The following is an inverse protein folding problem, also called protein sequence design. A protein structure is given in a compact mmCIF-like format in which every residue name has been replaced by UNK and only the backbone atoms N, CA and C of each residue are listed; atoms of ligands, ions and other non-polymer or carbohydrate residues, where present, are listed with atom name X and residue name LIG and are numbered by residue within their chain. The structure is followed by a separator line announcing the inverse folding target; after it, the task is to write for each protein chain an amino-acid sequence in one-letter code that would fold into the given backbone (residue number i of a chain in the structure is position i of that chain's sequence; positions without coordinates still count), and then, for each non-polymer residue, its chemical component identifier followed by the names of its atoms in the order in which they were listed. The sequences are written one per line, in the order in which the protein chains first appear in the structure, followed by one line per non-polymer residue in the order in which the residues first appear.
data_IF_731796226947
#
_entry.id   IF_731796226947
#
_cell.length_a   1.000
_cell.length_b   1.000
_cell.length_c   1.000
_cell.angle_alpha   90.00
_cell.angle_beta   90.00
_cell.angle_gamma   90.00
#
_symmetry.space_group_name_H-M   'P 1'
#
loop_
_entity.id
_entity.type
_entity.pdbx_description
1 polymer ?
#
# COMPACT_ATOMS: atom_id res chain seq x y z
N UNK A 1 -40.16 7.76 -1.23
CA UNK A 1 -41.36 7.07 -0.73
C UNK A 1 -41.09 7.07 0.76
N UNK A 2 -42.37 7.37 1.32
CA UNK A 2 -42.55 7.02 3.01
C UNK A 2 -42.17 5.85 4.02
N UNK A 3 -41.59 6.14 4.17
CA UNK A 3 -41.19 4.77 5.14
C UNK A 3 -41.94 4.98 6.37
N UNK A 4 -42.33 4.02 7.20
CA UNK A 4 -43.20 4.11 8.23
C UNK A 4 -42.79 2.98 9.02
N UNK A 5 -41.78 3.25 10.04
CA UNK A 5 -40.91 2.90 11.29
C UNK A 5 -42.28 2.64 12.32
N UNK A 6 -42.34 1.55 12.79
CA UNK A 6 -43.26 1.32 13.68
C UNK A 6 -42.53 1.27 15.27
N UNK A 7 -42.97 2.10 16.28
CA UNK A 7 -42.28 2.20 17.99
C UNK A 7 -43.44 1.51 18.17
N UNK A 8 -43.41 0.70 18.89
CA UNK A 8 -44.52 0.41 19.57
C UNK A 8 -45.62 0.29 18.32
N UNK A 9 -46.70 0.37 19.00
CA UNK A 9 -48.10 0.67 18.45
C UNK A 9 -48.38 1.75 17.24
N UNK A 10 -47.49 2.59 17.33
CA UNK A 10 -47.58 3.89 16.60
C UNK A 10 -46.79 3.79 15.41
N UNK A 11 -47.28 4.28 13.79
CA UNK A 11 -46.66 4.45 12.84
C UNK A 11 -45.88 5.45 12.81
N UNK A 12 -44.79 5.83 12.78
CA UNK A 12 -43.80 7.49 12.46
C UNK A 12 -43.80 7.35 11.50
N UNK A 13 -44.51 8.41 10.50
CA UNK A 13 -43.72 9.41 9.29
C UNK A 13 -42.24 9.55 9.43
N UNK A 14 -41.34 8.85 8.37
CA UNK A 14 -40.29 9.39 7.90
C UNK A 14 -40.26 9.73 6.34
N UNK A 15 -39.37 11.53 6.68
CA UNK A 15 -39.44 11.67 5.51
C UNK A 15 -37.42 12.08 5.24
N UNK A 16 -37.39 11.12 4.39
CA UNK A 16 -35.84 11.51 4.30
C UNK A 16 -35.10 10.35 3.79
N UNK A 17 -33.74 10.81 3.34
CA UNK A 17 -33.34 9.28 2.31
C UNK A 17 -32.40 8.32 3.44
N UNK A 18 -32.13 7.11 2.90
CA UNK A 18 -31.81 6.17 3.67
C UNK A 18 -30.88 5.26 3.22
N UNK A 19 -29.41 6.11 3.95
CA UNK A 19 -28.34 5.24 3.27
C UNK A 19 -28.16 4.08 3.97
N UNK A 20 -27.59 3.05 3.25
CA UNK A 20 -27.78 1.29 4.16
C UNK A 20 -26.46 0.72 3.85
N UNK A 21 -25.43 0.49 4.84
CA UNK A 21 -24.51 -0.82 3.91
C UNK A 21 -24.29 -1.98 4.29
N UNK A 22 -24.14 -3.60 3.45
CA UNK A 22 -23.93 -4.34 4.21
C UNK A 22 -22.29 -5.13 3.08
N UNK A 23 -22.24 -6.35 3.72
CA UNK A 23 -21.36 -6.78 3.01
C UNK A 23 -21.75 -8.26 2.19
N UNK A 24 -21.22 -8.38 1.22
CA UNK A 24 -21.52 -9.38 0.32
C UNK A 24 -22.40 -10.39 0.10
N UNK A 25 -22.32 -11.33 1.37
CA UNK A 25 -22.86 -12.35 1.72
C UNK A 25 -24.33 -11.84 2.62
N UNK A 26 -24.54 -11.14 3.51
CA UNK A 26 -25.37 -10.61 4.27
C UNK A 26 -26.48 -10.23 3.06
N UNK A 27 -26.15 -9.38 2.12
CA UNK A 27 -26.59 -8.95 0.79
C UNK A 27 -27.01 -10.11 0.49
N UNK A 28 -26.72 -11.16 -0.26
CA UNK A 28 -26.96 -12.21 -1.04
C UNK A 28 -28.24 -12.63 -0.15
N UNK A 29 -27.94 -13.03 0.82
CA UNK A 29 -29.22 -13.55 1.96
C UNK A 29 -30.38 -13.10 1.96
N UNK A 30 -30.25 -11.39 2.31
CA UNK A 30 -31.41 -10.81 2.16
C UNK A 30 -31.72 -10.69 0.74
N UNK A 31 -31.16 -10.19 -0.36
CA UNK A 31 -31.94 -10.41 -1.60
C UNK A 31 -32.56 -12.08 -2.10
N UNK A 32 -31.77 -13.28 -1.26
CA UNK A 32 -32.72 -14.57 -2.05
C UNK A 32 -33.94 -14.78 -1.02
N UNK A 33 -34.09 -13.62 -0.11
CA UNK A 33 -35.53 -14.08 0.46
C UNK A 33 -36.76 -13.38 -0.24
N UNK A 34 -37.69 -13.93 -0.30
CA UNK A 34 -39.00 -13.91 -1.10
C UNK A 34 -39.59 -12.62 -0.43
N UNK A 35 -39.53 -12.78 0.85
CA UNK A 35 -40.27 -11.53 1.55
C UNK A 35 -39.62 -10.53 1.70
N UNK A 36 -38.73 -10.12 0.67
CA UNK A 36 -37.91 -8.61 0.48
C UNK A 36 -38.10 -8.11 -1.15
N UNK A 37 -38.94 -8.72 -1.54
CA UNK A 37 -38.93 -8.90 -3.27
C UNK A 37 -39.69 -7.42 -3.22
N UNK A 38 -40.66 -6.83 -3.05
CA UNK A 38 -41.19 -5.63 -2.83
C UNK A 38 -40.33 -4.81 -1.98
N UNK A 39 -39.45 -4.72 -1.45
CA UNK A 39 -38.23 -3.97 -0.78
C UNK A 39 -37.36 -3.66 -2.31
N UNK A 40 -36.56 -4.69 -2.70
CA UNK A 40 -35.40 -5.04 -3.32
C UNK A 40 -35.86 -3.96 -5.07
N UNK A 41 -37.01 -3.82 -5.36
CA UNK A 41 -37.34 -3.13 -6.18
C UNK A 41 -37.72 -1.10 -6.16
N UNK A 42 -37.18 -1.18 -4.42
CA UNK A 42 -37.47 0.33 -4.25
C UNK A 42 -35.82 1.10 -3.81
N UNK A 43 -34.67 -0.09 -3.88
CA UNK A 43 -33.84 0.18 -3.45
C UNK A 43 -32.47 0.39 -4.33
N UNK A 44 -31.94 0.98 -4.83
CA UNK A 44 -30.40 1.33 -5.71
C UNK A 44 -29.53 0.88 -4.82
N UNK A 45 -28.80 0.16 -5.53
CA UNK A 45 -27.28 -0.64 -5.15
C UNK A 45 -26.45 -0.21 -5.99
N UNK A 46 -25.74 0.32 -4.73
CA UNK A 46 -23.98 1.09 -5.41
C UNK A 46 -22.94 -0.39 -4.99
N UNK A 47 -22.32 -1.04 -5.50
CA UNK A 47 -20.99 -1.58 -5.31
C UNK A 47 -20.19 -0.98 -5.03
N UNK A 48 -19.32 -0.92 -3.77
CA UNK A 48 -18.15 -0.33 -3.38
C UNK A 48 -17.21 -0.96 -3.12
N UNK A 49 -16.10 -0.96 -4.42
CA UNK A 49 -15.00 -1.59 -4.12
C UNK A 49 -13.88 -1.48 -3.16
N UNK A 50 -12.71 -2.23 -2.95
CA UNK A 50 -11.75 -2.11 -1.86
C UNK A 50 -10.88 -0.79 -3.08
N UNK A 51 -10.34 -0.22 -2.26
CA UNK A 51 -9.17 0.99 -2.75
C UNK A 51 -8.42 -0.16 -3.74
N UNK A 52 -7.81 0.37 -4.76
CA UNK A 52 -7.15 -0.20 -5.97
C UNK A 52 -5.91 0.96 -6.64
N UNK A 53 -5.78 2.26 -5.89
CA UNK A 53 -4.90 3.23 -5.75
C UNK A 53 -3.46 3.09 -4.62
N UNK A 54 -2.26 2.71 -4.70
CA UNK A 54 -1.47 2.77 -3.65
C UNK A 54 -1.44 3.43 -2.91
N UNK A 55 -1.39 5.28 -3.51
CA UNK A 55 -1.07 6.01 -2.62
C UNK A 55 -2.17 6.22 -2.05
N UNK A 56 -3.46 6.25 -2.19
CA UNK A 56 -5.21 6.06 -1.30
C UNK A 56 -4.60 5.04 -0.35
N UNK A 57 -4.75 3.93 -0.60
CA UNK A 57 -4.25 2.90 0.37
C UNK A 57 -3.38 2.82 1.60
N UNK A 58 -2.31 4.24 1.11
CA UNK A 58 -1.23 4.17 2.24
C UNK A 58 -2.01 5.38 3.37
N UNK A 59 -2.76 6.11 2.35
CA UNK A 59 -3.27 7.34 3.14
C UNK A 59 -4.13 6.58 4.59
N UNK A 60 -4.69 5.33 4.46
CA UNK A 60 -5.89 4.48 4.72
C UNK A 60 -5.00 3.82 5.79
N UNK A 61 -4.06 3.40 5.21
CA UNK A 61 -3.12 3.11 6.62
C UNK A 61 -2.09 4.10 7.49
N UNK A 62 -1.96 5.22 7.08
CA UNK A 62 -1.60 6.49 8.05
C UNK A 62 -2.86 6.48 8.74
N UNK A 63 -3.85 6.81 8.73
CA UNK A 63 -4.91 7.61 9.34
C UNK A 63 -5.29 6.37 10.14
N UNK A 64 -5.44 4.87 9.98
CA UNK A 64 -5.14 4.09 10.87
C UNK A 64 -4.23 3.81 12.15
N UNK A 65 -2.83 4.29 11.73
CA UNK A 65 -2.02 4.58 12.15
C UNK A 65 -2.16 5.31 13.82
N UNK A 66 -2.95 6.49 12.79
CA UNK A 66 -2.75 7.75 13.90
C UNK A 66 -4.00 7.34 15.26
N UNK A 67 -4.89 6.33 14.86
CA UNK A 67 -6.16 5.87 15.88
C UNK A 67 -5.67 5.11 16.30
N UNK A 68 -4.05 4.71 16.72
CA UNK A 68 -3.90 3.54 17.26
C UNK A 68 -3.28 3.56 18.26
N UNK A 69 -3.44 2.90 19.04
CA UNK A 69 -1.85 2.67 19.93
C UNK A 69 -0.29 2.78 19.41
N UNK A 70 0.36 2.55 18.17
CA UNK A 70 0.89 2.81 17.09
C UNK A 70 1.46 3.38 16.64
N UNK A 71 0.87 4.81 17.09
CA UNK A 71 0.66 6.14 16.46
C UNK A 71 2.25 6.54 16.47
N UNK A 72 3.35 6.72 17.53
CA UNK A 72 4.40 6.81 18.10
C UNK A 72 5.44 5.96 17.70
N UNK A 73 4.95 4.71 17.11
CA UNK A 73 6.08 3.69 16.18
C UNK A 73 6.59 4.24 15.04
N UNK A 74 8.15 4.19 15.31
CA UNK A 74 8.46 4.73 13.81
C UNK A 74 8.34 3.45 12.53
N UNK A 75 8.16 4.07 11.44
CA UNK A 75 7.93 3.46 10.21
C UNK A 75 9.09 3.36 9.24
N UNK A 76 10.03 2.58 8.70
CA UNK A 76 10.92 2.79 7.77
C UNK A 76 9.75 2.85 6.16
N UNK A 77 11.17 4.23 5.63
CA UNK A 77 10.51 4.13 3.90
C UNK A 77 10.72 2.84 3.49
N UNK A 78 9.21 3.16 2.77
CA UNK A 78 8.99 1.74 2.07
C UNK A 78 7.56 1.06 2.43
N UNK A 79 7.58 0.39 4.41
CA UNK A 79 6.50 -0.69 4.62
C UNK A 79 5.23 -0.16 3.88
N UNK A 80 5.14 1.15 4.80
CA UNK A 80 3.45 0.64 4.10
C UNK A 80 3.14 1.50 2.65
N UNK A 81 3.99 1.35 1.70
CA UNK A 81 4.28 1.07 0.09
C UNK A 81 4.31 -0.10 -0.22
N UNK A 82 4.89 -0.90 0.52
CA UNK A 82 5.12 -2.22 0.07
C UNK A 82 3.82 -3.10 0.32
N UNK A 83 3.23 -2.85 1.82
CA UNK A 83 2.06 -3.64 2.09
C UNK A 83 0.81 -2.90 1.36
N UNK A 84 0.77 -1.36 1.01
CA UNK A 84 -0.37 -1.15 0.17
C UNK A 84 0.12 -1.58 -1.68
N UNK A 85 0.87 -1.82 -1.98
CA UNK A 85 1.13 -2.51 -3.54
C UNK A 85 0.69 -4.38 -3.32
N UNK A 86 1.20 -4.79 -2.35
CA UNK A 86 0.38 -6.25 -1.64
C UNK A 86 -1.12 -6.14 -1.81
N UNK A 87 -1.42 -5.28 -0.99
CA UNK A 87 -2.84 -5.37 -0.79
C UNK A 87 -3.69 -5.05 -2.11
N UNK A 88 -3.34 -4.07 -3.16
CA UNK A 88 -4.37 -4.05 -4.76
C UNK A 88 -3.50 -4.85 -5.48
N UNK A 89 -2.66 -5.65 -5.13
CA UNK A 89 -2.05 -6.43 -6.46
C UNK A 89 -3.50 -7.70 -6.11
N UNK A 90 -3.51 -8.06 -4.68
CA UNK A 90 -4.12 -8.93 -4.22
C UNK A 90 -5.97 -9.31 -4.82
N UNK A 91 -6.35 -7.38 -4.86
CA UNK A 91 -7.58 -6.53 -5.39
C UNK A 91 -7.60 -6.82 -6.93
N UNK A 92 -6.29 -7.01 -7.49
CA UNK A 92 -6.52 -6.68 -9.16
C UNK A 92 -6.97 -7.58 -9.89
N UNK A 93 -7.56 -7.55 -10.77
CA UNK A 93 -7.77 -8.97 -11.89
C UNK A 93 -6.46 -9.02 -12.98
N UNK A 94 -6.34 -10.51 -13.25
CA UNK A 94 -5.11 -10.12 -14.32
C UNK A 94 -5.36 -9.72 -15.63
N UNK A 95 -4.58 -8.68 -16.60
CA UNK A 95 -5.29 -8.24 -17.30
C UNK A 95 -4.57 -9.27 -18.35
N UNK A 96 -5.35 -9.32 -19.45
CA UNK A 96 -4.65 -9.81 -20.95
C UNK A 96 -3.44 -9.42 -21.50
N UNK A 97 -2.71 -9.97 -21.72
CA UNK A 97 -1.57 -9.59 -22.55
C UNK A 97 -0.34 -8.59 -22.15
N UNK A 98 -1.07 -8.04 -20.60
CA UNK A 98 -0.24 -7.48 -19.80
C UNK A 98 0.29 -7.47 -18.87
N UNK A 99 0.78 -6.89 -18.26
CA UNK A 99 1.67 -7.55 -16.72
C UNK A 99 0.69 -6.78 -15.43
N UNK A 100 0.00 -6.77 -14.24
CA UNK A 100 -0.51 -7.33 -13.53
C UNK A 100 -0.18 -5.66 -12.66
N UNK A 101 1.21 -5.96 -12.96
CA UNK A 101 2.35 -5.16 -12.05
C UNK A 101 2.44 -3.43 -12.81
N UNK A 102 2.11 -3.53 -14.18
CA UNK A 102 1.77 -2.47 -14.76
C UNK A 102 0.63 -1.69 -14.76
N UNK A 103 -0.36 -2.77 -14.59
CA UNK A 103 -1.63 -2.38 -14.57
C UNK A 103 -1.83 -1.49 -12.70
N UNK A 104 -1.62 -2.03 -11.70
CA UNK A 104 -1.00 -1.78 -10.79
C UNK A 104 -0.71 0.03 -10.89
N UNK A 105 0.47 0.02 -11.43
CA UNK A 105 1.02 1.69 -11.75
C UNK A 105 0.29 2.54 -12.84
N UNK A 106 -0.29 1.76 -13.35
CA UNK A 106 -1.21 2.67 -13.94
C UNK A 106 -2.44 2.95 -13.31
N UNK A 107 -2.97 2.40 -12.90
CA UNK A 107 -4.23 2.61 -11.59
C UNK A 107 -3.44 3.53 -10.05
N UNK A 108 -2.22 3.94 -9.97
CA UNK A 108 -1.65 4.30 -9.56
C UNK A 108 -1.49 5.81 -9.70
N UNK A 109 -1.53 6.21 -11.18
CA UNK A 109 -1.54 7.71 -12.14
C UNK A 109 -0.27 7.60 -12.54
N UNK A 110 0.52 6.44 -12.42
CA UNK A 110 2.23 6.62 -13.57
C UNK A 110 2.10 6.38 -15.10
N UNK A 111 2.34 6.86 -16.11
CA UNK A 111 2.34 7.06 -17.51
C UNK A 111 3.61 5.54 -17.89
N UNK A 112 3.38 4.60 -17.97
CA UNK A 112 4.19 3.39 -18.41
C UNK A 112 4.40 3.25 -19.86
N UNK A 113 4.37 4.20 -21.02
CA UNK A 113 4.04 4.60 -22.21
C UNK A 113 5.73 4.66 -23.24
N UNK A 114 6.64 4.76 -22.36
CA UNK A 114 7.61 4.63 -22.66
C UNK A 114 8.66 3.36 -22.11
N UNK A 115 8.27 2.73 -21.24
CA UNK A 115 8.59 1.86 -20.34
C UNK A 115 8.39 0.72 -20.18
N UNK A 116 6.85 0.33 -20.57
CA UNK A 116 6.28 -1.18 -20.84
C UNK A 116 4.97 -0.67 -22.01
N UNK A 117 5.66 -0.99 -22.97
CA UNK A 117 4.61 -0.72 -25.13
C UNK A 117 3.87 -1.74 -23.88
N UNK A 118 3.42 -2.74 -23.39
CA UNK A 118 2.72 -3.89 -23.53
C UNK A 118 1.57 -3.05 -22.70
N UNK A 119 1.72 -2.05 -21.28
CA UNK A 119 1.18 -1.53 -20.71
C UNK A 119 -0.32 -0.89 -21.42
N UNK A 120 -1.72 -0.74 -20.90
CA UNK A 120 -2.77 -0.43 -21.09
C UNK A 120 -2.86 0.95 -20.41
N UNK A 121 -4.30 1.83 -21.16
CA UNK A 121 -4.13 2.96 -20.53
C UNK A 121 -5.52 2.52 -18.85
N UNK A 122 -5.65 3.51 -18.45
CA UNK A 122 -6.52 2.89 -17.33
C UNK A 122 -7.81 2.85 -17.63
N UNK A 123 -8.72 3.65 -18.73
CA UNK A 123 -9.87 3.22 -18.88
C UNK A 123 -9.90 1.78 -19.74
N UNK A 124 -8.64 1.37 -20.46
CA UNK A 124 -8.70 0.03 -21.21
C UNK A 124 -8.55 -1.29 -20.12
N UNK A 125 -7.69 -0.86 -19.20
CA UNK A 125 -8.12 -1.58 -18.02
C UNK A 125 -9.24 -1.76 -17.08
N UNK A 126 -9.78 -0.50 -16.94
CA UNK A 126 -11.19 -0.68 -15.79
C UNK A 126 -12.35 -1.48 -17.19
N UNK A 127 -12.12 -0.94 -18.39
CA UNK A 127 -13.04 -1.58 -19.14
C UNK A 127 -13.41 -3.12 -19.57
N UNK A 128 -12.00 -3.64 -19.29
CA UNK A 128 -11.56 -5.21 -19.28
C UNK A 128 -12.11 -5.97 -18.25
N UNK A 129 -11.32 -5.05 -16.87
CA UNK A 129 -11.69 -5.78 -15.51
C UNK A 129 -13.23 -5.70 -15.22
N UNK A 130 -14.21 -5.03 -15.81
CA UNK A 130 -15.57 -4.69 -15.02
C UNK A 130 -15.57 -4.44 -14.15
N UNK A 131 -16.93 -4.04 -13.98
CA UNK A 131 -17.65 -3.82 -12.25
C UNK A 131 -16.97 -4.44 -10.88
N UNK A 132 -16.91 -5.55 -11.24
CA UNK A 132 -16.15 -6.33 -10.13
C UNK A 132 -14.54 -6.26 -9.43
N UNK A 133 -14.12 -5.67 -10.38
CA UNK A 133 -12.90 -5.34 -9.84
C UNK A 133 -12.70 -5.05 -8.52
N UNK A 134 -12.07 -5.47 -7.41
CA UNK A 134 -11.96 -4.50 -6.18
C UNK A 134 -12.67 -5.35 -5.80
N UNK A 135 -13.48 -5.97 -5.62
CA UNK A 135 -14.97 -6.90 -5.16
C UNK A 135 -14.16 -7.67 -3.94
N UNK A 136 -12.80 -8.48 -4.70
CA UNK A 136 -12.34 -9.50 -3.65
C UNK A 136 -11.25 -8.80 -3.62
N UNK A 137 -10.45 -9.75 -2.99
CA UNK A 137 -8.75 -9.62 -2.66
C UNK A 137 -9.20 -9.22 -0.90
N UNK A 138 -7.71 -8.95 -0.49
CA UNK A 138 -7.16 -8.21 0.66
C UNK A 138 -7.80 -7.30 1.50
N UNK A 139 -8.77 -7.29 2.65
CA UNK A 139 -9.06 -6.40 3.25
C UNK A 139 -8.57 -5.84 3.90
N UNK A 140 -8.44 -4.22 4.15
CA UNK A 140 -7.81 -3.30 4.90
C UNK A 140 -7.57 -3.93 6.15
N UNK A 141 -8.51 -4.25 6.68
CA UNK A 141 -8.11 -5.02 8.52
C UNK A 141 -7.44 -6.03 8.28
N UNK A 142 -7.62 -7.12 7.35
CA UNK A 142 -6.38 -8.05 7.24
C UNK A 142 -5.12 -7.07 6.85
N UNK A 143 -4.26 -5.91 5.95
CA UNK A 143 -3.49 -5.42 6.46
C UNK A 143 -2.96 -4.67 7.65
N UNK A 144 -4.22 -4.37 8.04
CA UNK A 144 -3.67 -3.59 9.69
C UNK A 144 -3.11 -4.29 10.88
N UNK A 145 -3.92 -5.88 10.48
CA UNK A 145 -3.48 -7.19 10.99
C UNK A 145 -2.13 -7.45 10.82
N UNK A 146 -1.71 -7.24 9.72
CA UNK A 146 -0.24 -7.04 9.36
C UNK A 146 1.07 -6.32 10.19
N UNK A 147 0.20 -4.66 9.48
CA UNK A 147 0.80 -4.18 10.64
C UNK A 147 1.08 -3.75 11.65
N UNK A 148 0.24 -4.03 12.60
CA UNK A 148 0.22 -4.11 13.88
C UNK A 148 1.24 -5.86 14.56
N UNK A 149 1.53 -6.72 13.63
CA UNK A 149 2.48 -7.59 13.74
C UNK A 149 3.72 -7.17 13.47
N UNK A 150 3.94 -6.47 12.53
CA UNK A 150 5.12 -5.64 11.74
C UNK A 150 5.62 -5.04 12.65
N UNK A 151 4.64 -3.91 13.62
CA UNK A 151 5.44 -3.33 14.69
C UNK A 151 5.55 -3.76 15.75
N UNK A 152 5.53 -4.85 15.83
CA UNK A 152 5.21 -5.78 17.28
C UNK A 152 6.46 -6.82 17.14
N UNK A 153 6.93 -6.99 16.04
CA UNK A 153 7.65 -7.97 15.32
C UNK A 153 9.22 -7.83 16.49
N UNK A 154 9.94 -7.01 16.90
CA UNK A 154 11.00 -6.93 17.37
C UNK A 154 11.05 -5.79 18.28
N UNK A 155 11.06 -5.69 19.40
CA UNK A 155 11.53 -4.50 20.23
C UNK A 155 12.52 -3.64 20.39
N UNK A 156 13.46 -4.62 20.17
CA UNK A 156 15.09 -4.10 20.11
C UNK A 156 15.37 -3.88 18.93
N UNK A 157 14.22 -3.47 17.66
CA UNK A 157 14.43 -2.36 16.34
C UNK A 157 13.92 -1.44 16.88
N UNK A 158 14.64 -0.78 16.21
CA UNK A 158 14.42 0.89 15.72
C UNK A 158 13.28 1.42 15.44
N UNK A 159 12.62 0.82 14.49
CA UNK A 159 11.30 0.83 13.26
C UNK A 159 11.19 -0.42 12.78
N UNK A 160 9.61 -0.70 12.51
CA UNK A 160 8.77 -1.25 11.38
C UNK A 160 9.48 -1.22 10.30
N UNK A 161 9.85 -2.48 9.66
CA UNK A 161 10.98 -2.21 8.51
C UNK A 161 10.49 -3.06 6.82
N UNK A 162 10.66 -2.67 5.95
CA UNK A 162 10.24 -3.44 4.76
C UNK A 162 10.21 -5.35 4.73
N UNK A 163 11.80 -5.43 5.58
CA UNK A 163 11.95 -6.71 5.58
C UNK A 163 11.41 -7.39 6.92
N UNK A 164 10.56 -7.09 7.48
CA UNK A 164 10.04 -7.47 8.58
C UNK A 164 8.66 -8.02 7.76
N UNK A 165 7.93 -6.65 7.30
CA UNK A 165 7.11 -6.90 6.57
C UNK A 165 7.14 -8.32 5.75
N UNK A 166 7.71 -8.58 4.95
CA UNK A 166 7.97 -9.72 4.00
C UNK A 166 7.84 -10.93 5.03
N UNK A 167 8.73 -10.91 5.69
CA UNK A 167 8.48 -11.86 6.89
C UNK A 167 7.44 -12.41 7.28
N UNK A 168 6.54 -11.33 8.00
CA UNK A 168 4.69 -11.19 8.64
C UNK A 168 4.31 -11.43 7.28
N UNK A 169 4.24 -10.94 6.28
CA UNK A 169 3.27 -11.49 5.23
C UNK A 169 3.25 -12.58 4.43
N UNK A 170 4.76 -13.41 4.81
CA UNK A 170 4.56 -15.12 4.04
C UNK A 170 4.29 -15.86 5.28
N UNK A 171 4.39 -15.49 6.30
CA UNK A 171 3.99 -16.27 7.60
C UNK A 171 2.52 -16.15 8.02
N UNK A 172 1.75 -14.92 7.53
CA UNK A 172 0.08 -15.07 7.71
C UNK A 172 -0.04 -15.81 6.61
N UNK A 173 -0.06 -16.17 5.01
CA UNK A 173 -0.38 -16.45 4.11
C UNK A 173 0.17 -18.11 4.52
N UNK A 174 0.88 -18.55 5.00
CA UNK A 174 0.72 -19.88 5.42
C UNK A 174 -0.38 -20.20 6.19
N UNK A 175 -0.52 -19.30 7.26
CA UNK A 175 -1.57 -19.62 8.61
C UNK A 175 -2.94 -19.28 7.80
N UNK A 176 -3.03 -18.43 7.02
CA UNK A 176 -4.35 -18.49 6.58
C UNK A 176 -4.47 -19.85 5.44
N UNK A 177 -6.19 -20.47 5.14
CA UNK A 177 -6.13 -21.68 4.63
C UNK A 177 -6.74 -21.29 3.24
N UNK A 178 -5.62 -19.96 2.35
CA UNK A 178 -6.43 -20.14 1.07
C UNK A 178 -5.88 -21.26 0.19
N UNK A 179 -7.24 -21.15 -0.54
CA UNK A 179 -7.19 -21.93 -1.76
C UNK A 179 -5.06 -22.30 -2.74
N UNK A 180 -4.93 -23.29 -3.12
CA UNK A 180 -3.46 -23.07 -3.23
C UNK A 180 -3.19 -22.36 -4.50
N UNK A 181 -3.91 -21.97 -5.33
CA UNK A 181 -3.56 -20.90 -6.31
C UNK A 181 -3.66 -19.37 -6.07
N UNK A 182 -4.39 -18.87 -4.91
CA UNK A 182 -4.35 -18.01 -4.09
C UNK A 182 -3.15 -17.64 -3.78
N UNK A 183 -2.40 -19.15 -2.76
CA UNK A 183 -1.44 -18.84 -1.74
C UNK A 183 -0.20 -18.69 -2.62
N UNK A 184 -0.43 -19.75 -3.78
CA UNK A 184 1.22 -19.95 -4.41
C UNK A 184 1.63 -18.04 -5.41
N UNK A 185 0.07 -17.53 -5.62
CA UNK A 185 -0.14 -16.13 -6.19
C UNK A 185 0.37 -14.84 -5.47
N UNK A 186 0.11 -15.24 -4.09
CA UNK A 186 0.36 -14.21 -3.16
C UNK A 186 1.90 -14.10 -2.65
N UNK A 187 2.38 -15.11 -2.79
CA UNK A 187 3.85 -15.50 -2.68
C UNK A 187 4.42 -15.44 -4.02
N UNK A 188 4.22 -15.14 -4.95
CA UNK A 188 4.57 -14.53 -6.38
C UNK A 188 4.95 -13.11 -5.86
N UNK A 189 4.21 -12.82 -5.43
CA UNK A 189 3.73 -11.43 -5.46
C UNK A 189 4.93 -10.69 -4.54
N UNK A 190 4.97 -11.39 -3.43
CA UNK A 190 6.09 -11.24 -2.32
C UNK A 190 7.51 -11.08 -3.09
N UNK A 191 7.75 -12.54 -3.61
CA UNK A 191 9.50 -13.02 -3.77
C UNK A 191 9.60 -12.79 -5.69
N UNK A 192 8.57 -12.47 -6.15
CA UNK A 192 9.10 -12.30 -7.28
C UNK A 192 8.86 -10.62 -7.70
N UNK A 193 8.12 -10.06 -6.96
CA UNK A 193 8.19 -8.55 -7.17
C UNK A 193 8.61 -7.74 -6.25
N UNK A 194 8.01 -8.00 -4.44
CA UNK A 194 8.04 -6.87 -4.02
C UNK A 194 9.55 -6.54 -3.25
N UNK A 195 10.20 -8.22 -3.00
CA UNK A 195 11.25 -8.20 -2.54
C UNK A 195 12.51 -8.08 -3.52
N UNK A 196 12.60 -8.09 -4.73
CA UNK A 196 13.56 -7.70 -5.72
C UNK A 196 13.24 -6.23 -6.01
N UNK A 197 12.40 -5.36 -5.76
CA UNK A 197 12.24 -4.20 -5.94
C UNK A 197 12.29 -3.15 -4.36
N UNK A 198 12.62 -3.83 -3.56
CA UNK A 198 13.05 -3.71 -2.41
C UNK A 198 14.63 -3.62 -2.44
N UNK A 199 14.80 -4.82 -2.47
CA UNK A 199 16.91 -4.84 -3.00
C UNK A 199 17.22 -3.72 -4.06
N UNK A 200 16.33 -3.33 -5.21
CA UNK A 200 16.54 -2.20 -5.87
C UNK A 200 16.78 -0.98 -5.26
N UNK A 201 15.67 -0.92 -4.47
CA UNK A 201 15.52 0.28 -3.58
C UNK A 201 16.89 0.67 -2.51
N UNK A 202 17.46 -0.27 -2.17
CA UNK A 202 18.07 -0.65 -0.72
C UNK A 202 19.48 -0.24 -1.63
N UNK A 203 19.70 -0.73 -2.78
CA UNK A 203 21.06 -0.70 -3.65
C UNK A 203 21.12 0.83 -4.41
N UNK A 204 20.13 1.51 -4.16
CA UNK A 204 19.80 2.76 -4.95
C UNK A 204 20.61 3.82 -3.49
N UNK A 205 19.68 3.54 -2.43
CA UNK A 205 20.03 4.22 -1.12
C UNK A 205 21.32 4.11 -0.86
N UNK A 206 22.34 3.51 -0.91
CA UNK A 206 23.44 2.40 -0.70
C UNK A 206 23.93 3.56 -1.41
N UNK A 207 23.87 3.78 -2.59
CA UNK A 207 25.02 4.06 -3.66
C UNK A 207 24.90 5.51 -3.55
N UNK A 208 23.60 6.02 -3.35
CA UNK A 208 23.61 7.77 -2.94
C UNK A 208 24.43 8.13 -1.78
N UNK A 209 24.20 7.29 -0.45
CA UNK A 209 24.90 7.45 0.96
C UNK A 209 26.15 7.59 0.08
N UNK A 210 26.41 6.43 -0.29
CA UNK A 210 28.15 6.64 -0.26
C UNK A 210 28.75 7.58 -1.40
N UNK A 211 27.79 7.91 -2.49
CA UNK A 211 28.36 9.26 -3.58
C UNK A 211 28.30 10.49 -2.38
N UNK A 212 27.77 10.76 -1.41
CA UNK A 212 27.33 12.10 -0.99
C UNK A 212 28.68 11.80 0.26
N UNK A 213 29.00 10.67 0.86
CA UNK A 213 29.95 10.71 1.74
C UNK A 213 31.48 10.89 0.78
N UNK A 214 31.35 10.29 -0.32
CA UNK A 214 32.69 10.43 -1.12
C UNK A 214 32.88 12.03 -1.31
N UNK A 215 31.57 12.66 -1.81
CA UNK A 215 31.58 14.07 -2.32
C UNK A 215 32.16 14.71 -1.30
N UNK A 216 32.05 15.18 0.05
CA UNK A 216 32.25 15.44 1.93
C UNK A 216 33.47 14.96 1.77
N UNK A 217 33.59 13.76 1.72
CA UNK A 217 35.10 13.47 1.79
C UNK A 217 36.27 14.22 0.81
N UNK A 218 35.76 13.79 -0.57
CA UNK A 218 36.66 14.75 -1.55
C UNK A 218 36.62 16.22 -1.70
N UNK A 219 35.68 16.84 -0.70
CA UNK A 219 35.67 18.16 -0.85
C UNK A 219 36.64 18.58 0.67
N UNK A 220 36.44 17.90 1.74
CA UNK A 220 37.75 18.16 2.51
C UNK A 220 39.17 17.89 2.29
N UNK A 221 39.66 16.72 1.50
CA UNK A 221 40.74 17.10 1.07
C UNK A 221 41.16 18.54 0.27
N UNK A 222 40.24 18.44 -0.75
CA UNK A 222 40.04 19.68 -1.64
C UNK A 222 40.88 20.83 -0.50
N UNK A 223 40.27 21.42 0.32
CA UNK A 223 39.94 22.84 1.13
C UNK A 223 41.48 22.23 1.98
N UNK A 224 41.18 21.36 2.54
CA UNK A 224 43.21 20.76 3.38
C UNK A 224 44.25 21.21 2.40
N UNK A 225 44.01 20.64 0.74
CA UNK A 225 45.04 21.25 0.16
C UNK A 225 44.98 22.41 -0.26
N UNK A 226 43.75 23.33 -0.42
CA UNK A 226 44.06 24.77 -0.89
C UNK A 226 44.51 25.09 0.54
N UNK A 227 43.93 25.02 1.66
CA UNK A 227 44.92 25.57 3.06
C UNK A 227 46.15 25.47 3.25
N UNK A 228 46.83 24.14 3.13
CA UNK A 228 48.09 23.82 2.79
C UNK A 228 49.02 24.65 1.85
N UNK A 229 48.28 24.95 0.43
CA UNK A 229 48.83 25.85 -0.42
C UNK A 229 48.97 27.65 -0.21
N UNK A 230 47.86 27.89 0.65
CA UNK A 230 47.99 28.95 0.95
C UNK A 230 48.99 29.37 2.38
N UNK A 231 48.77 28.54 2.93
CA UNK A 231 49.97 28.60 4.13
C UNK A 231 51.73 28.70 3.80
N UNK A 232 51.81 27.77 2.65
CA UNK A 232 53.26 27.66 1.97
C UNK A 232 53.48 28.80 0.92
N UNK A 233 52.75 29.68 0.21
CA UNK A 233 52.98 30.66 -0.58
C UNK A 233 53.05 32.01 0.38
N UNK A 234 52.85 32.16 1.51
CA UNK A 234 52.82 32.99 2.73
C UNK A 234 53.76 32.60 3.62
N UNK A 235 54.89 31.32 3.55
CA UNK A 235 55.83 30.99 4.30
C UNK A 235 55.57 31.10 5.87
N UNK A 236 54.72 30.39 6.06
CA UNK A 236 54.00 30.28 7.19
C UNK A 236 53.79 28.76 7.77
N UNK A 237 54.16 28.51 8.96
CA UNK A 237 54.03 27.04 8.70
C UNK A 237 52.66 26.51 9.70
N UNK A 238 51.84 25.47 8.84
CA UNK A 238 50.51 25.05 9.31
C UNK A 238 50.74 24.31 10.37
N UNK A 239 49.51 24.49 11.36
CA UNK A 239 49.83 23.49 12.43
C UNK A 239 47.90 22.94 12.24
N UNK A 240 47.61 21.21 12.17
CA UNK A 240 46.65 20.89 12.10
C UNK A 240 46.14 20.75 12.87
N UNK A 241 44.78 21.50 13.49
CA UNK A 241 44.29 22.08 14.27
C UNK A 241 43.32 19.96 14.94
N UNK A 242 43.85 19.28 14.24
CA UNK A 242 43.35 17.71 14.89
C UNK A 242 44.15 17.28 15.49
N UNK A 243 45.25 17.77 15.48
CA UNK A 243 46.85 17.18 15.95
C UNK A 243 47.72 17.81 16.83
#
# INVERSE_FOLDING_TARGET
GNYNGTVGLSALPFDGIILAHSNESEWQQFRNNKNNEAFLDRVYIVKVPYCLRVSEEMHIYEKLLMHSELTQAKCAPGTLEYLAQFSILSRLKEPENSSIYSKMRVYNGESLKDTDPKAKSYQEYRDYAGIDEGMSGLSTRFAFKILSRVFNFDHTEVAANPVHLFYVLEQQIEREQFPQELHDRYLEFIKGFLVPRYVEFIGKEIQTAYLESYSEYGQNIFDRYVTYADFWIQDQEYRDPET
#
